data_IF_241636289208
#
_entry.id   IF_241636289208
#
_cell.length_a   1.000
_cell.length_b   1.000
_cell.length_c   1.000
_cell.angle_alpha   90.00
_cell.angle_beta   90.00
_cell.angle_gamma   90.00
#
_symmetry.space_group_name_H-M   'P 1'
#
loop_
_entity.id
_entity.type
_entity.pdbx_description
1 polymer ?
#
# COMPACT_ATOMS: atom_id res chain seq x y z
N UNK A 1 -13.13 12.76 -7.66
CA UNK A 1 -12.85 11.67 -8.08
C UNK A 1 -13.35 11.76 -9.34
N UNK A 2 -11.98 10.78 -10.60
CA UNK A 2 -12.75 10.65 -12.08
C UNK A 2 -13.65 10.67 -12.74
N UNK A 3 -14.68 10.59 -13.29
CA UNK A 3 -15.20 10.01 -13.98
C UNK A 3 -14.37 8.89 -14.66
N UNK A 4 -15.52 7.72 -14.93
CA UNK A 4 -14.49 6.83 -15.60
C UNK A 4 -15.70 6.46 -17.05
N UNK A 5 -16.07 6.44 -17.95
CA UNK A 5 -17.25 6.45 -18.30
C UNK A 5 -17.17 5.32 -19.63
N UNK A 6 -15.10 5.08 -19.97
CA UNK A 6 -14.31 4.25 -21.12
C UNK A 6 -13.92 3.19 -20.13
N UNK A 7 -13.87 3.03 -18.82
CA UNK A 7 -13.73 2.21 -18.44
C UNK A 7 -12.03 1.51 -18.20
N UNK A 8 -11.22 2.98 -18.39
CA UNK A 8 -10.01 2.90 -18.67
C UNK A 8 -9.24 2.40 -17.17
N UNK A 9 -9.85 3.45 -16.43
CA UNK A 9 -9.13 3.66 -14.91
C UNK A 9 -9.35 2.07 -14.22
N UNK A 10 -7.73 1.85 -14.28
CA UNK A 10 -7.34 0.57 -13.65
C UNK A 10 -6.92 1.00 -11.82
N UNK A 11 -6.90 0.19 -10.83
CA UNK A 11 -6.45 -0.58 -9.99
C UNK A 11 -5.11 -1.10 -9.99
N UNK A 12 -4.02 -0.85 -9.80
CA UNK A 12 -2.78 -1.41 -9.56
C UNK A 12 -2.87 -2.72 -8.96
N UNK A 13 -3.18 -2.80 -7.71
CA UNK A 13 -3.56 -3.92 -6.57
C UNK A 13 -4.62 -3.54 -5.26
N UNK A 14 -5.20 -4.18 -5.04
CA UNK A 14 -6.42 -3.95 -4.02
C UNK A 14 -5.67 -3.30 -2.99
N UNK A 15 -4.19 -2.87 -2.22
CA UNK A 15 -3.91 -2.10 -1.64
C UNK A 15 -4.12 -0.67 -2.19
N UNK A 16 -3.94 -0.47 -2.86
CA UNK A 16 -4.09 0.99 -3.62
C UNK A 16 -5.19 1.59 -3.74
N UNK A 17 -5.52 2.98 -3.05
CA UNK A 17 -7.14 3.38 -2.48
C UNK A 17 -7.06 4.77 -3.41
N UNK A 18 -6.53 5.52 -3.47
CA UNK A 18 -6.97 6.78 -4.53
C UNK A 18 -6.02 6.61 -5.77
N UNK A 19 -5.34 6.24 -6.15
CA UNK A 19 -4.19 6.36 -7.59
C UNK A 19 -5.17 5.43 -8.25
N UNK A 20 -5.15 5.64 -10.04
CA UNK A 20 -5.58 4.57 -11.01
C UNK A 20 -4.62 4.67 -11.86
N UNK A 21 -4.73 3.89 -12.99
CA UNK A 21 -3.84 3.97 -14.16
C UNK A 21 -4.50 3.54 -14.93
N UNK A 22 -4.15 4.54 -16.48
CA UNK A 22 -4.36 3.97 -17.84
C UNK A 22 -3.07 3.02 -18.21
N UNK A 23 -3.38 2.18 -19.15
CA UNK A 23 -2.55 0.79 -19.28
C UNK A 23 -2.49 0.66 -21.03
N UNK A 24 -1.38 0.30 -21.85
CA UNK A 24 -1.33 0.30 -23.19
C UNK A 24 -0.13 -0.86 -23.19
N UNK A 25 -0.49 -1.37 -23.82
CA UNK A 25 0.72 -2.46 -25.02
C UNK A 25 1.79 -1.69 -25.70
N UNK A 26 0.85 -1.15 -26.65
CA UNK A 26 1.49 -0.73 -28.04
C UNK A 26 0.96 0.99 -28.10
N UNK A 27 2.32 1.38 -28.76
CA UNK A 27 1.89 3.38 -28.97
C UNK A 27 1.08 3.17 -30.31
N UNK A 28 0.27 2.83 -30.76
CA UNK A 28 -0.87 2.95 -31.40
C UNK A 28 -1.91 2.87 -30.98
N UNK A 29 -2.02 2.35 -29.75
CA UNK A 29 -3.07 2.23 -28.68
C UNK A 29 -3.21 4.33 -28.10
N UNK A 30 -2.61 4.55 -27.72
CA UNK A 30 -2.29 5.64 -27.25
C UNK A 30 -2.84 6.72 -28.26
N UNK A 31 -2.17 6.93 -29.98
CA UNK A 31 -2.72 7.58 -30.82
C UNK A 31 -4.24 7.20 -30.82
N UNK A 32 -4.49 6.11 -30.96
CA UNK A 32 -6.15 5.97 -31.32
C UNK A 32 -6.95 6.52 -29.94
N UNK A 33 -6.41 6.36 -29.26
CA UNK A 33 -6.76 6.90 -27.35
C UNK A 33 -6.84 8.50 -27.38
N UNK A 34 -6.06 8.83 -28.05
CA UNK A 34 -5.67 10.68 -27.88
C UNK A 34 -6.79 11.55 -27.15
N UNK A 35 -7.46 11.31 -27.93
CA UNK A 35 -8.99 12.05 -27.96
C UNK A 35 -9.97 11.82 -26.19
N UNK A 36 -9.59 10.49 -25.78
CA UNK A 36 -10.17 10.25 -24.51
C UNK A 36 -9.30 10.29 -23.19
N UNK A 37 -7.69 10.28 -23.89
CA UNK A 37 -6.69 10.78 -22.44
C UNK A 37 -6.77 11.89 -22.69
N UNK A 38 -6.86 12.97 -23.67
CA UNK A 38 -6.78 14.25 -23.28
C UNK A 38 -8.08 14.81 -21.93
N UNK A 39 -9.18 13.82 -22.54
CA UNK A 39 -10.54 14.36 -21.58
C UNK A 39 -10.38 13.77 -19.76
N UNK A 40 -9.72 12.65 -20.01
CA UNK A 40 -9.18 12.45 -18.72
C UNK A 40 -7.99 13.20 -17.95
N UNK A 41 -6.91 13.67 -18.84
CA UNK A 41 -6.22 14.46 -18.18
C UNK A 41 -6.73 15.93 -18.01
N UNK A 42 -7.71 16.72 -18.78
CA UNK A 42 -8.47 17.75 -18.61
C UNK A 42 -9.35 18.00 -17.24
N UNK A 43 -10.15 16.73 -17.03
CA UNK A 43 -10.53 16.39 -15.75
C UNK A 43 -10.27 16.54 -14.70
N UNK A 44 -9.01 15.58 -14.67
CA UNK A 44 -7.63 15.55 -13.59
C UNK A 44 -7.09 16.94 -13.44
N UNK A 45 -7.00 17.85 -14.00
CA UNK A 45 -6.52 19.37 -13.86
C UNK A 45 -7.79 20.12 -12.63
N UNK A 46 -9.19 19.59 -13.67
CA UNK A 46 -10.09 20.14 -12.99
C UNK A 46 -10.18 19.79 -11.64
N UNK A 47 -10.26 19.09 -11.32
CA UNK A 47 -10.55 18.16 -10.09
C UNK A 47 -9.34 18.15 -9.74
N UNK A 48 -8.49 18.67 -9.55
CA UNK A 48 -6.79 19.56 -8.88
C UNK A 48 -6.94 21.03 -8.35
N UNK A 49 -7.62 21.57 -9.45
CA UNK A 49 -7.94 22.77 -8.87
C UNK A 49 -9.02 23.15 -8.00
N UNK A 50 -10.35 22.49 -7.90
CA UNK A 50 -11.26 22.06 -6.59
C UNK A 50 -10.82 22.30 -5.71
N UNK A 51 -9.60 21.20 -5.35
CA UNK A 51 -8.58 21.13 -4.13
C UNK A 51 -9.48 19.62 -3.07
N UNK A 52 -10.40 19.26 -4.56
CA UNK A 52 -10.81 17.80 -3.82
C UNK A 52 -9.93 16.79 -3.45
N UNK A 53 -9.87 16.64 -1.72
CA UNK A 53 -9.14 15.24 -1.59
C UNK A 53 -10.28 14.02 -1.23
N UNK A 54 -9.28 13.24 -2.21
CA UNK A 54 -10.25 11.60 -1.83
C UNK A 54 -9.92 11.00 -0.29
N UNK A 55 -10.42 11.34 0.65
CA UNK A 55 -10.12 10.82 1.78
C UNK A 55 -9.58 9.38 1.69
N UNK A 56 -8.31 9.06 2.61
CA UNK A 56 -7.74 7.71 2.77
C UNK A 56 -8.02 7.10 3.85
N UNK A 57 -8.83 5.91 3.29
CA UNK A 57 -9.28 4.51 4.80
C UNK A 57 -8.21 4.35 4.81
N UNK A 58 -8.30 4.73 6.63
CA UNK A 58 -7.26 3.82 7.46
C UNK A 58 -8.27 2.10 7.22
N UNK A 59 -7.23 1.42 6.52
CA UNK A 59 -7.57 0.00 6.73
C UNK A 59 -6.79 -0.30 7.76
N UNK A 60 -7.52 -0.28 8.76
CA UNK A 60 -7.02 -1.36 10.21
C UNK A 60 -6.40 -2.46 9.53
N UNK A 61 -5.04 -2.63 9.55
CA UNK A 61 -4.58 -4.05 9.13
C UNK A 61 -4.39 -5.14 10.59
N UNK A 62 -4.70 -6.54 10.74
CA UNK A 62 -5.08 -6.99 12.07
C UNK A 62 -3.39 -7.36 11.95
N UNK A 63 -2.59 -7.19 13.40
CA UNK A 63 -1.48 -7.51 13.58
C UNK A 63 -1.62 -9.53 13.59
N UNK A 64 -0.70 -10.08 12.77
CA UNK A 64 -0.72 -11.59 13.34
C UNK A 64 -0.33 -12.37 14.12
N UNK A 65 -1.12 -13.28 14.80
CA UNK A 65 -0.99 -13.78 16.13
C UNK A 65 0.36 -13.85 16.23
N UNK A 66 1.01 -14.68 14.93
CA UNK A 66 3.03 -15.26 15.55
C UNK A 66 3.31 -13.89 15.93
N UNK A 67 3.21 -12.69 15.12
CA UNK A 67 3.71 -11.20 15.68
C UNK A 67 3.13 -10.50 17.59
N UNK A 68 1.74 -10.80 17.52
CA UNK A 68 1.62 -10.92 19.39
C UNK A 68 2.42 -11.77 20.31
N UNK A 69 2.51 -13.02 19.43
CA UNK A 69 3.04 -14.02 20.35
C UNK A 69 4.98 -13.46 20.68
N UNK A 70 5.29 -12.54 19.67
CA UNK A 70 6.63 -12.54 19.73
C UNK A 70 6.92 -10.98 20.68
N UNK A 71 5.79 -10.25 20.36
CA UNK A 71 5.61 -8.95 21.59
C UNK A 71 5.64 -9.38 23.02
N UNK A 72 4.62 -10.88 23.10
CA UNK A 72 4.23 -11.18 24.39
C UNK A 72 6.17 -11.85 25.15
N UNK A 73 6.46 -12.19 24.02
CA UNK A 73 8.23 -13.23 24.98
C UNK A 73 9.52 -12.12 24.70
N UNK A 74 9.56 -11.10 23.95
CA UNK A 74 10.18 -9.95 23.82
C UNK A 74 9.52 -8.58 23.87
N UNK A 75 9.42 -7.79 25.05
CA UNK A 75 8.19 -6.47 25.16
C UNK A 75 9.27 -5.30 24.78
N UNK A 76 10.35 -5.14 24.70
CA UNK A 76 11.23 -4.49 24.27
C UNK A 76 10.98 -4.57 22.59
N UNK A 77 10.82 -5.80 21.93
CA UNK A 77 10.45 -5.20 20.54
C UNK A 77 9.31 -5.07 20.14
N UNK A 78 7.78 -5.35 20.87
CA UNK A 78 6.59 -4.30 21.21
C UNK A 78 7.20 -3.01 21.20
N UNK A 79 7.64 -2.61 21.97
CA UNK A 79 8.08 -1.14 22.15
C UNK A 79 9.06 -0.36 20.77
N UNK A 80 10.04 -1.00 20.85
CA UNK A 80 10.54 -0.41 19.39
C UNK A 80 9.34 -0.96 17.93
N UNK A 81 8.61 -1.74 18.01
CA UNK A 81 7.45 -2.12 16.79
C UNK A 81 6.64 -0.39 16.69
N UNK A 82 6.18 -0.26 18.04
CA UNK A 82 5.10 0.65 18.22
C UNK A 82 5.97 1.87 18.48
N UNK A 83 6.81 2.46 18.17
CA UNK A 83 7.87 3.23 18.46
C UNK A 83 7.93 4.13 17.04
N UNK A 84 7.89 3.07 15.54
CA UNK A 84 8.12 2.92 14.34
C UNK A 84 6.79 3.65 13.91
N UNK A 85 7.66 4.62 12.73
CA UNK A 85 6.20 5.53 11.75
C UNK A 85 4.65 4.42 11.12
N UNK A 86 3.52 5.28 11.05
CA UNK A 86 2.34 4.21 10.19
C UNK A 86 3.19 3.50 8.91
N UNK A 87 3.48 4.22 8.60
CA UNK A 87 3.88 3.60 7.39
C UNK A 87 4.85 2.38 7.45
N UNK A 88 5.67 2.30 8.20
CA UNK A 88 6.44 1.38 8.72
C UNK A 88 5.93 0.58 9.25
N UNK A 89 5.26 0.57 10.45
CA UNK A 89 4.19 -0.40 11.25
C UNK A 89 3.90 -1.06 9.87
N UNK A 90 2.49 -0.53 8.83
CA UNK A 90 1.55 -0.75 8.29
C UNK A 90 2.89 -1.86 6.97
N UNK A 91 4.13 -1.59 6.46
CA UNK A 91 4.59 -1.97 5.84
C UNK A 91 5.10 -3.87 6.10
N UNK A 92 5.72 -3.35 7.87
CA UNK A 92 5.48 -4.88 8.47
C UNK A 92 4.25 -5.57 8.53
N UNK A 93 3.10 -4.83 8.91
CA UNK A 93 1.91 -6.14 8.79
C UNK A 93 1.72 -6.77 7.59
N UNK A 94 1.68 -5.88 6.45
CA UNK A 94 1.77 -6.57 5.12
C UNK A 94 2.87 -7.32 5.06
N UNK A 95 3.60 -7.36 5.04
CA UNK A 95 4.60 -8.18 4.76
C UNK A 95 4.43 -9.36 5.51
N UNK A 96 4.49 -9.54 6.69
CA UNK A 96 3.94 -10.53 7.90
C UNK A 96 2.66 -11.19 7.72
N UNK A 97 1.85 -10.42 7.13
CA UNK A 97 0.36 -11.34 6.52
C UNK A 97 0.02 -12.17 5.08
N UNK A 98 1.38 -11.76 4.46
CA UNK A 98 1.12 -12.38 3.44
C UNK A 98 1.53 -13.54 3.36
N UNK A 99 2.14 -14.47 3.87
CA UNK A 99 2.24 -16.07 3.68
C UNK A 99 0.80 -16.71 4.34
N UNK A 100 0.16 -17.72 4.01
CA UNK A 100 -0.66 -18.27 4.58
C UNK A 100 -0.42 -19.36 5.26
N UNK A 101 0.91 -20.37 5.38
CA UNK A 101 1.98 -20.57 7.05
C UNK A 101 2.23 -20.29 7.48
N UNK A 102 1.66 -20.53 8.88
CA UNK A 102 2.31 -19.95 9.76
C UNK A 102 3.66 -19.94 10.47
N UNK A 103 4.21 -20.60 9.96
CA UNK A 103 6.09 -21.17 9.99
C UNK A 103 6.77 -20.17 9.27
N UNK A 104 6.34 -19.77 7.92
CA UNK A 104 6.72 -18.59 7.09
C UNK A 104 6.01 -17.43 7.66
N UNK A 105 5.70 -17.10 8.35
CA UNK A 105 4.93 -15.91 9.39
C UNK A 105 6.39 -15.11 9.92
N UNK A 106 6.38 -16.33 11.27
CA UNK A 106 7.16 -16.82 11.86
C UNK A 106 8.91 -16.26 11.60
N UNK A 107 8.98 -17.29 10.65
CA UNK A 107 10.62 -16.99 9.84
C UNK A 107 10.87 -15.86 9.40
N UNK A 108 9.80 -14.71 9.09
CA UNK A 108 10.20 -13.39 8.45
C UNK A 108 9.78 -12.26 9.57
N UNK A 109 9.19 -12.73 10.64
CA UNK A 109 9.50 -12.21 11.89
C UNK A 109 10.17 -11.77 12.09
N UNK A 110 10.84 -13.13 12.60
CA UNK A 110 12.19 -13.42 13.35
C UNK A 110 13.38 -12.57 12.73
N UNK A 111 13.77 -13.07 11.47
CA UNK A 111 14.56 -11.92 10.52
C UNK A 111 14.46 -10.84 10.45
N UNK A 112 13.49 -10.16 10.75
CA UNK A 112 13.16 -8.50 10.89
C UNK A 112 13.35 -8.27 12.40
N UNK A 113 13.16 -8.86 13.05
CA UNK A 113 13.47 -8.14 14.92
C UNK A 113 14.74 -7.41 14.78
N UNK A 114 16.02 -7.82 14.43
CA UNK A 114 17.24 -6.62 14.51
C UNK A 114 16.92 -5.53 13.85
N UNK A 115 16.03 -5.24 12.63
CA UNK A 115 15.65 -3.79 11.85
C UNK A 115 14.82 -3.20 12.66
N UNK A 116 13.43 -4.23 13.43
CA UNK A 116 12.51 -3.24 13.88
C UNK A 116 13.41 -2.55 15.41
N UNK A 117 14.32 -2.89 16.52
CA UNK A 117 14.97 -2.93 17.07
C UNK A 117 15.97 -1.62 17.21
N UNK A 118 16.40 -1.94 15.39
CA UNK A 118 16.96 -0.24 14.92
C UNK A 118 16.01 0.97 14.58
N UNK A 119 14.54 0.63 14.65
CA UNK A 119 13.73 1.10 14.03
C UNK A 119 14.10 1.33 12.44
N UNK A 120 14.32 0.52 11.85
CA UNK A 120 14.50 0.53 10.36
C UNK A 120 12.90 -0.16 9.76
N UNK A 121 12.87 -0.21 8.72
CA UNK A 121 11.88 -0.73 7.66
C UNK A 121 12.35 -2.51 7.29
N UNK A 122 11.31 -3.09 6.73
CA UNK A 122 11.50 -3.92 6.37
C UNK A 122 12.43 -4.37 4.92
N UNK A 123 12.54 -3.31 4.21
CA UNK A 123 13.15 -2.81 2.77
C UNK A 123 14.45 -2.39 2.88
N UNK A 124 14.88 -1.79 4.35
CA UNK A 124 15.63 -1.22 4.88
C UNK A 124 17.16 -1.39 4.76
#
# INVERSE_FOLDING_TARGET
MLHDPHHLLIQQTENVQAARQIRFTHEQEIVSMEPKLKAYIYEAIEVEKSGLKIPKKNLELTIPEELKMKFDENPALKTAFESLTPGRKRAYILYFSQPKQSKTRLARIEKCVPKILEGKGWNA
#
